data_IF_718457459385
#
_entry.id   IF_718457459385
#
_cell.length_a   1.000
_cell.length_b   1.000
_cell.length_c   1.000
_cell.angle_alpha   90.00
_cell.angle_beta   90.00
_cell.angle_gamma   90.00
#
_symmetry.space_group_name_H-M   'P 1'
#
loop_
_entity.id
_entity.type
_entity.pdbx_description
1 polymer ?
#
# COMPACT_ATOMS: atom_id res chain seq x y z
N UNK A 1 31.60 -35.92 -43.29
CA UNK A 1 30.43 -36.11 -42.08
C UNK A 1 30.97 -34.72 -41.14
N UNK A 2 30.23 -33.52 -41.40
CA UNK A 2 30.22 -32.82 -40.49
C UNK A 2 29.84 -32.03 -39.13
N UNK A 3 30.60 -32.44 -38.23
CA UNK A 3 30.34 -32.57 -36.53
C UNK A 3 29.73 -31.23 -36.63
N UNK A 4 28.29 -30.50 -36.38
CA UNK A 4 28.00 -29.68 -36.63
C UNK A 4 28.16 -28.96 -34.53
N UNK A 5 28.91 -28.16 -34.77
CA UNK A 5 29.57 -27.83 -33.63
C UNK A 5 28.52 -27.39 -32.29
N UNK A 6 28.20 -28.23 -31.98
CA UNK A 6 27.08 -28.44 -30.59
C UNK A 6 27.96 -28.10 -29.61
N UNK A 7 29.00 -27.49 -29.25
CA UNK A 7 30.03 -26.59 -28.52
C UNK A 7 29.01 -25.02 -28.85
N UNK A 8 28.48 -24.25 -29.87
CA UNK A 8 27.51 -23.05 -29.75
C UNK A 8 26.34 -23.39 -29.25
N UNK A 9 25.90 -24.68 -29.84
CA UNK A 9 24.34 -24.53 -29.41
C UNK A 9 24.16 -24.59 -27.96
N UNK A 10 24.95 -25.33 -26.88
CA UNK A 10 24.94 -25.18 -25.71
C UNK A 10 24.47 -24.01 -24.94
N UNK A 11 25.30 -22.95 -25.06
CA UNK A 11 25.32 -21.43 -24.53
C UNK A 11 24.08 -21.17 -25.20
N UNK A 12 23.55 -20.78 -26.71
CA UNK A 12 22.70 -20.20 -26.88
C UNK A 12 21.19 -20.84 -26.13
N UNK A 13 21.13 -22.56 -26.18
CA UNK A 13 19.75 -22.70 -25.51
C UNK A 13 19.88 -22.29 -23.72
N UNK A 14 20.91 -22.22 -23.19
CA UNK A 14 20.77 -22.04 -21.88
C UNK A 14 20.71 -20.67 -21.92
N UNK A 15 21.28 -19.64 -22.38
CA UNK A 15 20.85 -17.89 -22.91
C UNK A 15 19.75 -17.89 -22.73
N UNK A 16 18.91 -18.35 -24.47
CA UNK A 16 16.95 -18.41 -24.26
C UNK A 16 16.12 -18.60 -23.02
N UNK A 17 16.88 -20.13 -22.31
CA UNK A 17 16.15 -20.36 -21.01
C UNK A 17 16.04 -19.58 -20.24
N UNK A 18 17.61 -18.69 -20.02
CA UNK A 18 17.61 -17.82 -18.68
C UNK A 18 17.17 -16.29 -19.08
N UNK A 19 16.54 -15.99 -20.31
CA UNK A 19 16.07 -14.77 -20.80
C UNK A 19 14.50 -15.05 -20.62
N UNK A 20 14.09 -16.18 -20.75
CA UNK A 20 12.50 -16.71 -20.72
C UNK A 20 12.05 -17.01 -19.42
N UNK A 21 12.99 -17.38 -18.53
CA UNK A 21 12.85 -17.32 -16.90
C UNK A 21 13.11 -15.69 -16.14
N UNK A 22 13.66 -14.81 -17.25
CA UNK A 22 13.82 -13.57 -16.44
C UNK A 22 12.23 -12.78 -16.72
N UNK A 23 11.70 -13.16 -17.70
CA UNK A 23 10.24 -12.14 -17.92
C UNK A 23 9.53 -12.48 -17.04
N UNK A 24 9.57 -13.35 -15.97
CA UNK A 24 8.61 -13.15 -15.00
C UNK A 24 9.05 -12.53 -13.75
N UNK A 25 9.90 -11.47 -13.19
CA UNK A 25 10.34 -10.90 -12.56
C UNK A 25 9.58 -9.47 -12.88
N UNK A 26 9.62 -8.82 -13.55
CA UNK A 26 8.88 -6.97 -13.70
C UNK A 26 8.28 -6.74 -14.99
N UNK A 27 6.77 -7.34 -14.85
CA UNK A 27 5.63 -7.23 -15.11
C UNK A 27 4.33 -7.50 -14.47
N UNK A 28 4.43 -6.14 -13.20
CA UNK A 28 3.36 -5.56 -12.23
C UNK A 28 2.73 -4.77 -13.69
N UNK A 29 1.88 -4.55 -14.43
CA UNK A 29 0.75 -3.89 -15.28
C UNK A 29 -0.21 -4.97 -16.22
N UNK A 30 -0.91 -5.79 -16.04
CA UNK A 30 -2.16 -6.16 -16.02
C UNK A 30 -3.31 -4.93 -15.78
N UNK A 31 -3.41 -4.10 -16.26
CA UNK A 31 -4.40 -2.92 -16.48
C UNK A 31 -5.49 -3.33 -16.60
N UNK A 32 -5.87 -4.67 -16.10
CA UNK A 32 -7.38 -4.80 -15.92
C UNK A 32 -7.97 -4.42 -14.76
N UNK A 33 -8.14 -3.15 -14.83
CA UNK A 33 -8.99 -2.80 -13.43
C UNK A 33 -10.08 -3.14 -13.07
N UNK A 34 -10.60 -3.63 -12.49
CA UNK A 34 -11.56 -4.11 -11.68
C UNK A 34 -12.48 -2.58 -11.50
N UNK A 35 -13.82 -3.39 -11.77
CA UNK A 35 -14.85 -2.22 -11.28
C UNK A 35 -14.50 -1.98 -9.94
N UNK A 36 -14.69 -0.30 -9.63
CA UNK A 36 -14.09 0.35 -8.50
C UNK A 36 -15.26 -0.04 -7.21
N UNK A 37 -15.11 -0.33 -6.24
CA UNK A 37 -15.42 -0.34 -4.97
C UNK A 37 -15.30 0.53 -4.24
N UNK A 38 -16.48 1.22 -3.25
CA UNK A 38 -16.34 1.75 -2.19
C UNK A 38 -15.49 1.26 -1.14
N UNK A 39 -14.59 1.29 -0.60
CA UNK A 39 -13.84 0.49 0.54
C UNK A 39 -14.82 1.17 1.82
N UNK A 40 -15.02 -0.25 2.86
CA UNK A 40 -15.56 0.03 4.05
C UNK A 40 -14.75 0.76 5.29
N UNK A 41 -15.32 1.14 5.98
CA UNK A 41 -14.69 1.52 7.77
C UNK A 41 -15.89 0.84 8.14
N UNK A 42 -16.09 -0.23 8.64
CA UNK A 42 -17.40 -1.04 9.63
C UNK A 42 -18.18 -1.32 8.76
N UNK A 43 -19.66 -0.49 9.19
CA UNK A 43 -20.64 -0.86 8.15
C UNK A 43 -20.77 0.53 7.47
N UNK A 44 -19.86 1.26 7.22
CA UNK A 44 -20.17 2.36 6.11
C UNK A 44 -18.62 2.77 5.04
N UNK A 45 -19.25 3.21 3.77
CA UNK A 45 -19.00 3.73 3.11
C UNK A 45 -17.45 4.77 4.01
N UNK A 46 -15.87 4.72 3.58
CA UNK A 46 -14.99 5.30 4.32
C UNK A 46 -14.98 6.27 3.36
N UNK A 47 -15.32 7.38 4.61
CA UNK A 47 -15.52 9.01 4.04
C UNK A 47 -14.37 9.89 4.16
N UNK A 48 -13.22 10.06 3.51
CA UNK A 48 -12.31 11.06 3.44
C UNK A 48 -12.13 11.88 3.11
N UNK A 49 -12.29 13.61 4.05
CA UNK A 49 -12.85 14.61 4.20
C UNK A 49 -11.66 15.18 3.20
N UNK A 50 -12.03 16.73 3.07
CA UNK A 50 -11.49 17.75 2.54
C UNK A 50 -9.81 17.85 2.18
N UNK A 51 -9.14 17.80 1.05
CA UNK A 51 -7.75 17.61 1.06
C UNK A 51 -7.06 16.32 1.51
N UNK A 52 -7.82 14.94 1.32
CA UNK A 52 -7.58 14.10 1.40
C UNK A 52 -5.99 13.52 0.26
N UNK A 53 -5.15 13.17 0.98
CA UNK A 53 -4.11 12.16 -0.03
C UNK A 53 -3.78 10.63 0.56
N UNK A 54 -4.57 9.75 0.12
CA UNK A 54 -4.95 8.60 0.41
C UNK A 54 -3.65 7.54 -0.03
N UNK A 55 -2.96 6.78 0.75
CA UNK A 55 -1.52 5.80 0.45
C UNK A 55 -1.85 4.56 1.07
N UNK A 56 -1.44 3.67 -0.08
CA UNK A 56 -1.85 2.13 0.50
C UNK A 56 -0.05 1.41 1.17
N UNK A 57 -0.02 1.03 2.20
CA UNK A 57 1.03 0.61 2.57
C UNK A 57 0.94 -0.48 3.81
N UNK A 58 2.11 -1.43 3.62
CA UNK A 58 2.46 -2.22 5.33
C UNK A 58 2.83 -0.98 6.06
N UNK A 59 2.00 -0.43 7.05
CA UNK A 59 2.66 0.37 8.01
C UNK A 59 3.31 -0.03 9.47
N UNK A 60 2.12 -1.05 10.16
CA UNK A 60 2.24 -1.48 10.65
C UNK A 60 3.86 -2.92 10.76
N UNK A 61 3.84 -3.16 9.50
CA UNK A 61 5.40 -4.85 9.42
C UNK A 61 3.81 -5.84 9.69
N UNK A 62 2.93 -5.56 9.35
CA UNK A 62 2.14 -7.53 10.00
C UNK A 62 2.32 -8.37 8.64
N UNK A 63 2.34 -7.56 7.45
CA UNK A 63 2.20 -8.50 6.10
C UNK A 63 1.17 -7.37 5.50
N UNK A 64 0.10 -6.92 6.37
CA UNK A 64 -1.13 -6.55 5.46
C UNK A 64 -0.87 -5.20 4.66
N UNK A 65 -1.88 -4.67 4.03
CA UNK A 65 -1.48 -3.67 3.44
C UNK A 65 -2.40 -2.17 4.14
N UNK A 66 -2.05 -1.39 5.03
CA UNK A 66 -3.35 -0.82 5.33
C UNK A 66 -3.54 0.69 4.45
N UNK A 67 -4.40 1.44 5.26
CA UNK A 67 -4.28 2.84 4.52
C UNK A 67 -4.43 4.01 5.62
N UNK A 68 -3.46 4.60 4.53
CA UNK A 68 -2.67 6.24 5.58
C UNK A 68 -3.81 7.16 4.62
N UNK A 69 -4.43 8.08 5.49
CA UNK A 69 -5.04 9.17 4.76
C UNK A 69 -4.25 10.48 5.30
N UNK A 70 -3.71 11.33 5.11
CA UNK A 70 -3.30 12.55 5.12
C UNK A 70 -4.40 13.67 5.47
N UNK A 71 -5.02 14.28 5.71
CA UNK A 71 -6.37 15.33 6.35
C UNK A 71 -5.79 16.48 6.65
N UNK A 72 -6.73 17.29 6.51
CA UNK A 72 -6.74 18.72 7.35
C UNK A 72 -7.75 18.64 8.55
N UNK A 73 -7.25 19.25 9.44
CA UNK A 73 -8.00 18.86 11.04
C UNK A 73 -8.69 19.88 11.05
N UNK A 74 -10.16 19.56 11.60
CA UNK A 74 -11.26 20.45 11.79
C UNK A 74 -11.66 19.90 13.25
N UNK A 75 -11.49 20.91 14.17
CA UNK A 75 -11.78 20.58 15.41
C UNK A 75 -13.49 19.94 15.81
N UNK A 76 -13.86 19.89 16.70
CA UNK A 76 -15.12 19.07 17.43
C UNK A 76 -16.37 20.64 16.59
N UNK A 77 -15.46 21.61 16.86
CA UNK A 77 -16.72 23.03 16.41
C UNK A 77 -16.58 23.02 15.23
N UNK A 78 -15.72 22.37 14.21
CA UNK A 78 -15.59 22.81 12.78
C UNK A 78 -14.43 23.73 12.54
N UNK A 79 -13.87 24.17 13.22
CA UNK A 79 -12.86 25.15 13.07
C UNK A 79 -11.24 24.53 12.23
N UNK A 80 -10.98 25.12 11.53
CA UNK A 80 -9.66 24.99 11.27
C UNK A 80 -8.88 24.94 11.97
N UNK A 81 -7.91 23.61 12.73
CA UNK A 81 -6.41 24.02 13.52
C UNK A 81 -5.61 23.96 12.27
N UNK A 82 -5.06 24.65 12.42
CA UNK A 82 -3.85 24.98 11.77
C UNK A 82 -2.46 23.87 10.99
N UNK A 83 -2.98 23.16 11.10
CA UNK A 83 -1.92 21.18 11.53
C UNK A 83 -2.82 20.04 10.55
N UNK A 84 -2.10 19.32 10.12
CA UNK A 84 -2.31 18.27 9.05
C UNK A 84 -2.64 17.05 10.14
N UNK A 85 -2.85 16.08 9.90
CA UNK A 85 -2.89 14.88 10.35
C UNK A 85 -3.11 14.03 9.30
N UNK A 86 -2.13 12.46 9.64
CA UNK A 86 -2.19 11.57 9.14
C UNK A 86 -3.06 10.60 9.90
N UNK A 87 -4.44 9.82 8.60
CA UNK A 87 -5.52 8.83 9.75
C UNK A 87 -4.93 7.53 8.80
N UNK A 88 -4.78 6.52 10.16
CA UNK A 88 -4.75 5.23 10.10
C UNK A 88 -5.40 4.50 10.52
N UNK A 89 -5.88 3.62 9.30
CA UNK A 89 -6.88 2.63 9.41
C UNK A 89 -6.10 1.18 9.44
N UNK A 90 -6.00 0.35 10.44
CA UNK A 90 -4.95 -0.75 10.39
C UNK A 90 -6.15 -1.89 9.13
N UNK A 91 -5.57 -2.34 8.41
CA UNK A 91 -6.06 -3.93 7.85
C UNK A 91 -6.52 -5.14 9.00
N UNK A 92 -7.48 -4.79 8.84
CA UNK A 92 -7.42 -6.23 9.84
C UNK A 92 -8.05 -7.79 9.21
N UNK A 93 -8.25 -7.32 8.00
CA UNK A 93 -8.65 -8.93 6.93
C UNK A 93 -7.30 -9.17 6.11
N UNK A 94 -7.27 -8.85 4.66
CA UNK A 94 -6.42 -9.41 4.39
C UNK A 94 -6.31 -8.06 2.99
N UNK A 95 -5.30 -8.53 1.80
CA UNK A 95 -4.59 -7.54 0.89
C UNK A 95 -6.06 -7.67 -0.02
N UNK A 96 -6.49 -8.81 -0.27
CA UNK A 96 -7.67 -9.36 -1.22
C UNK A 96 -8.78 -8.71 -1.00
N UNK A 97 -8.98 -9.17 0.59
CA UNK A 97 -10.61 -8.74 1.35
C UNK A 97 -10.06 -7.51 2.56
N UNK A 98 -10.09 -6.35 2.08
CA UNK A 98 -9.39 -5.23 3.38
C UNK A 98 -10.68 -5.07 4.16
N UNK A 99 -10.37 -4.82 5.25
CA UNK A 99 -11.37 -4.60 6.83
C UNK A 99 -10.84 -3.59 7.45
N UNK A 100 -11.65 -2.58 7.42
CA UNK A 100 -11.07 -1.31 8.53
C UNK A 100 -12.20 -1.52 9.57
N UNK A 101 -11.90 -1.27 10.55
CA UNK A 101 -12.61 -1.23 11.81
C UNK A 101 -12.39 -0.01 12.41
N UNK A 102 -12.51 1.25 12.13
CA UNK A 102 -12.34 2.25 12.69
C UNK A 102 -11.10 2.97 12.46
N UNK A 103 -10.07 4.06 13.46
CA UNK A 103 -8.73 4.43 12.78
C UNK A 103 -7.94 5.10 14.11
N UNK A 104 -7.17 5.58 13.87
CA UNK A 104 -6.51 6.55 14.52
C UNK A 104 -5.75 7.66 13.99
N UNK A 105 -5.18 8.49 14.75
CA UNK A 105 -4.91 9.94 14.14
C UNK A 105 -3.20 9.67 14.93
N UNK A 106 -2.50 9.59 13.91
CA UNK A 106 -0.93 9.34 13.54
C UNK A 106 -0.58 11.24 13.58
N UNK A 107 -0.18 11.73 14.82
CA UNK A 107 0.54 13.14 14.54
C UNK A 107 1.64 13.53 14.57
N UNK A 108 2.50 14.34 14.13
CA UNK A 108 3.71 14.60 14.14
C UNK A 108 4.56 15.48 14.53
N UNK A 109 3.51 16.71 14.90
CA UNK A 109 4.21 17.91 15.15
C UNK A 109 2.76 18.62 15.88
N UNK A 110 2.54 19.22 16.87
CA UNK A 110 1.99 20.75 17.51
C UNK A 110 3.21 21.31 17.53
N UNK A 111 4.17 21.47 18.61
CA UNK A 111 4.86 22.14 19.49
C UNK A 111 5.95 21.36 19.77
N UNK A 112 5.67 19.94 20.35
CA UNK A 112 6.90 19.53 20.70
C UNK A 112 6.55 17.81 19.53
N UNK A 113 7.77 17.54 18.80
CA UNK A 113 7.70 15.99 18.44
C UNK A 113 7.65 14.84 19.38
N UNK A 114 6.96 14.05 19.21
CA UNK A 114 7.01 12.56 19.87
C UNK A 114 7.10 11.60 18.74
N UNK A 115 8.32 10.54 19.24
CA UNK A 115 7.96 9.34 18.10
C UNK A 115 6.71 9.38 17.92
N UNK A 116 5.96 9.06 16.75
CA UNK A 116 5.05 8.12 15.96
C UNK A 116 5.35 6.55 16.51
N UNK A 117 5.32 6.38 17.93
CA UNK A 117 5.08 4.81 17.72
C UNK A 117 4.02 4.02 17.48
N UNK A 118 4.20 3.03 16.89
CA UNK A 118 3.44 2.06 16.44
C UNK A 118 2.24 1.36 16.96
N UNK A 119 2.56 1.19 18.95
CA UNK A 119 2.94 0.02 19.32
C UNK A 119 1.70 1.10 20.47
N UNK A 120 0.17 0.87 20.63
CA UNK A 120 -0.49 0.20 22.11
C UNK A 120 -2.13 0.87 21.09
N UNK A 121 -2.35 -0.47 20.67
CA UNK A 121 -3.85 -0.66 21.14
C UNK A 121 -4.30 -0.42 22.84
N UNK A 122 -4.91 0.51 23.08
CA UNK A 122 -5.45 1.13 24.25
C UNK A 122 -6.88 0.84 23.98
#
# INVERSE_FOLDING_TARGET
MKIINVLFIIPTIVFSIAVLFNEYYYSDFETTLSEGIYLQAGNADLSAPNWSVPLVYDWNDDGKKDLLIGRHFRDRAGNAQGQGFITFYENRGTDDQPAFDGHSNIQTCTTACRPVDVASSG
#
